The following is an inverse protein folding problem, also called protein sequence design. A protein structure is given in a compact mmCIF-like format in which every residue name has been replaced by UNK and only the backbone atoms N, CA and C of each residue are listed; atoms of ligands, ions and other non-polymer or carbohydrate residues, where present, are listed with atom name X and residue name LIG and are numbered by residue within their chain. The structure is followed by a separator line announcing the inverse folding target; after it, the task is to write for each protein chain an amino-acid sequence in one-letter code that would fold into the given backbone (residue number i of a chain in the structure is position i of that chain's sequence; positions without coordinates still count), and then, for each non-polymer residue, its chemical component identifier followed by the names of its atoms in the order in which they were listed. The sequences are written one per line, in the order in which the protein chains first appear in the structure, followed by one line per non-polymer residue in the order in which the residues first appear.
data_IF_661683363405
#
_entry.id   IF_661683363405
#
_cell.length_a   1.000
_cell.length_b   1.000
_cell.length_c   1.000
_cell.angle_alpha   90.00
_cell.angle_beta   90.00
_cell.angle_gamma   90.00
#
_symmetry.space_group_name_H-M   'P 1'
#
loop_
_entity.id
_entity.type
_entity.pdbx_description
1 polymer ?
#
# COMPACT_ATOMS: atom_id res chain seq x y z
N UNK A 1 11.90 -16.02 -56.52
CA UNK A 1 10.84 -16.25 -56.24
C UNK A 1 11.12 -16.97 -54.45
N UNK A 2 11.30 -17.68 -54.25
CA UNK A 2 11.34 -18.30 -53.08
C UNK A 2 12.13 -18.05 -51.89
N UNK A 3 13.02 -16.78 -52.01
CA UNK A 3 14.06 -15.79 -51.13
C UNK A 3 13.23 -14.89 -51.02
N UNK A 4 12.08 -14.36 -51.53
CA UNK A 4 10.89 -13.12 -51.29
C UNK A 4 9.86 -13.80 -50.66
N UNK A 5 9.50 -14.53 -50.83
CA UNK A 5 8.30 -15.59 -49.56
C UNK A 5 9.36 -15.72 -48.73
N UNK A 6 10.60 -15.86 -48.41
CA UNK A 6 11.28 -16.38 -47.09
C UNK A 6 11.11 -14.66 -45.92
N UNK A 7 11.72 -14.03 -47.13
CA UNK A 7 11.94 -12.63 -46.22
C UNK A 7 10.61 -11.91 -45.51
N UNK A 8 9.29 -12.30 -46.48
CA UNK A 8 7.94 -11.86 -46.13
C UNK A 8 7.67 -12.61 -44.84
N UNK A 9 7.42 -14.02 -45.07
CA UNK A 9 7.40 -14.53 -43.52
C UNK A 9 8.03 -14.47 -42.62
N UNK A 10 9.65 -14.46 -42.34
CA UNK A 10 10.25 -13.42 -41.20
C UNK A 10 9.94 -12.36 -41.11
N UNK A 11 9.59 -11.20 -41.88
CA UNK A 11 8.87 -9.84 -41.48
C UNK A 11 7.13 -10.35 -40.72
N UNK A 12 6.30 -10.88 -41.21
CA UNK A 12 5.34 -11.32 -40.76
C UNK A 12 5.54 -11.57 -38.90
N UNK A 13 6.75 -12.55 -39.52
CA UNK A 13 6.61 -13.51 -38.05
C UNK A 13 7.34 -12.32 -36.57
N UNK A 14 8.31 -11.42 -37.32
CA UNK A 14 8.57 -10.13 -36.69
C UNK A 14 8.16 -9.29 -35.94
N UNK A 15 6.78 -9.34 -36.58
CA UNK A 15 5.69 -8.25 -36.65
C UNK A 15 4.33 -9.13 -35.65
N UNK A 16 4.22 -10.21 -35.11
CA UNK A 16 3.58 -10.59 -34.36
C UNK A 16 4.56 -10.60 -33.10
N UNK A 17 5.52 -10.41 -32.60
CA UNK A 17 5.80 -10.45 -31.52
C UNK A 17 5.70 -9.67 -30.50
N UNK A 18 5.60 -8.52 -31.07
CA UNK A 18 4.97 -7.28 -30.25
C UNK A 18 4.02 -6.82 -29.38
N UNK A 19 3.38 -7.73 -29.31
CA UNK A 19 2.26 -7.85 -27.94
C UNK A 19 3.27 -7.09 -26.70
N UNK A 20 2.93 -5.80 -26.75
CA UNK A 20 2.91 -4.93 -25.24
C UNK A 20 2.78 -6.10 -24.33
N UNK A 21 4.01 -5.88 -23.52
CA UNK A 21 3.93 -6.42 -22.27
C UNK A 21 2.89 -6.03 -21.86
N UNK A 22 1.92 -7.01 -21.03
CA UNK A 22 0.90 -6.57 -19.98
C UNK A 22 1.77 -6.07 -18.63
N UNK A 23 1.69 -5.05 -17.82
CA UNK A 23 1.80 -5.34 -17.07
C UNK A 23 1.74 -6.41 -15.59
N UNK A 24 2.25 -6.81 -14.94
CA UNK A 24 1.77 -7.82 -14.17
C UNK A 24 0.63 -7.26 -13.24
N UNK A 25 -0.08 -8.22 -12.39
CA UNK A 25 -1.25 -7.85 -11.59
C UNK A 25 -0.20 -7.05 -10.33
N UNK A 26 -1.08 -5.94 -9.61
CA UNK A 26 -0.51 -5.93 -8.30
C UNK A 26 -0.56 -6.88 -7.56
N UNK A 27 0.88 -7.42 -6.87
CA UNK A 27 1.12 -8.28 -5.82
C UNK A 27 0.52 -8.02 -4.30
N UNK A 28 0.15 -9.27 -3.45
CA UNK A 28 -0.35 -8.43 -1.92
C UNK A 28 0.41 -7.67 -1.20
N UNK A 29 2.03 -7.45 -1.23
CA UNK A 29 2.66 -6.58 -1.22
C UNK A 29 1.97 -5.04 -1.93
N UNK A 30 2.09 -5.10 -2.95
CA UNK A 30 1.68 -4.16 -3.21
C UNK A 30 0.02 -2.94 -3.08
N UNK A 31 -0.91 -4.13 -3.31
CA UNK A 31 -1.82 -3.51 -2.31
C UNK A 31 -1.66 -3.30 -0.49
N UNK A 32 -1.13 -3.92 -0.11
CA UNK A 32 -0.86 -3.49 1.62
C UNK A 32 -0.06 -2.12 1.59
N UNK A 33 1.03 -2.09 0.59
CA UNK A 33 1.84 -0.85 0.86
C UNK A 33 0.75 0.88 0.44
N UNK A 34 0.21 0.32 -0.50
CA UNK A 34 -0.73 1.30 -0.82
C UNK A 34 -1.95 1.49 0.04
N UNK A 35 -2.35 0.64 0.80
CA UNK A 35 -3.06 0.61 1.56
C UNK A 35 -2.82 1.37 3.02
N UNK A 36 -1.25 1.36 3.65
CA UNK A 36 -0.66 1.97 4.08
C UNK A 36 -0.33 3.58 4.01
N UNK A 37 -0.19 3.38 2.90
CA UNK A 37 0.27 4.94 1.87
C UNK A 37 -1.04 5.86 2.18
N UNK A 38 -2.41 5.15 1.64
CA UNK A 38 -3.08 6.01 2.06
C UNK A 38 -4.13 6.60 3.48
N UNK A 39 -3.59 4.86 4.33
CA UNK A 39 -3.83 5.09 5.63
C UNK A 39 -2.99 6.40 5.96
N UNK A 40 -2.03 6.58 6.07
CA UNK A 40 -1.01 7.81 6.64
C UNK A 40 -1.66 8.84 6.24
N UNK A 41 -2.29 8.75 4.73
CA UNK A 41 -2.82 10.40 4.56
C UNK A 41 -3.91 10.58 5.07
N UNK A 42 -4.48 9.63 5.87
CA UNK A 42 -6.25 9.89 6.28
C UNK A 42 -7.60 9.52 5.10
N UNK A 43 -6.93 8.88 4.22
CA UNK A 43 -7.46 8.98 2.73
C UNK A 43 -7.83 7.06 2.69
N UNK A 44 -7.64 6.35 3.91
CA UNK A 44 -7.89 5.16 3.85
C UNK A 44 -8.13 4.32 5.15
N UNK A 45 -9.11 3.60 5.61
CA UNK A 45 -9.12 3.34 6.88
C UNK A 45 -9.53 1.15 6.84
N UNK A 46 -9.04 1.00 7.66
CA UNK A 46 -9.14 -0.29 8.34
C UNK A 46 -10.76 -1.01 8.06
N UNK A 47 -10.73 -2.20 8.20
CA UNK A 47 -12.54 -2.70 8.82
C UNK A 47 -12.79 -3.11 10.03
N UNK A 48 -11.26 -3.07 10.73
CA UNK A 48 -11.25 -3.22 12.26
C UNK A 48 -9.66 -2.84 12.47
N UNK A 49 -9.40 -3.03 13.75
CA UNK A 49 -8.23 -2.47 14.29
C UNK A 49 -7.77 -3.95 15.35
N UNK A 50 -6.69 -4.19 14.77
CA UNK A 50 -5.85 -5.37 15.90
C UNK A 50 -5.68 -5.21 17.62
N UNK A 51 -5.26 -6.11 17.91
CA UNK A 51 -5.07 -6.01 19.25
C UNK A 51 -3.99 -4.92 19.92
N UNK A 52 -3.07 -4.64 18.77
CA UNK A 52 -1.83 -3.62 18.86
C UNK A 52 -2.51 -1.91 18.54
N UNK A 53 -3.75 -1.82 18.03
CA UNK A 53 -4.26 -0.76 17.71
C UNK A 53 -3.67 -0.53 16.29
N UNK A 54 -3.52 -1.08 15.16
CA UNK A 54 -2.73 -1.33 14.00
C UNK A 54 -4.53 -1.33 12.91
N UNK A 55 -4.74 -1.00 11.83
CA UNK A 55 -5.96 -0.77 10.96
C UNK A 55 -5.92 -2.56 10.72
N UNK A 56 -6.43 -2.77 10.14
CA UNK A 56 -6.82 -4.26 9.50
C UNK A 56 -7.38 -3.64 8.37
N UNK A 57 -6.84 -4.03 7.14
CA UNK A 57 -7.46 -3.32 6.10
C UNK A 57 -8.44 -4.33 4.75
N UNK A 58 -8.49 -6.00 6.01
CA UNK A 58 -9.14 -6.89 5.21
C UNK A 58 -9.23 -7.20 2.93
N UNK A 59 -7.88 -6.34 2.64
CA UNK A 59 -7.39 -6.95 1.32
C UNK A 59 -7.89 -7.42 0.44
N UNK A 60 -8.26 -8.78 0.84
CA UNK A 60 -9.05 -9.88 0.56
C UNK A 60 -10.77 -9.87 0.27
N UNK A 61 -10.94 -9.08 0.93
CA UNK A 61 -12.55 -9.00 1.04
C UNK A 61 -12.95 -8.08 -0.55
N UNK A 62 -14.90 -8.81 -0.79
CA UNK A 62 -14.67 -8.18 -2.21
C UNK A 62 -16.05 -6.72 -1.58
N UNK A 63 -15.68 -5.39 -1.66
CA UNK A 63 -16.41 -4.71 -1.15
C UNK A 63 -17.97 -4.21 -1.99
N UNK A 64 -18.41 -3.79 -1.41
CA UNK A 64 -19.98 -3.22 -2.14
C UNK A 64 -20.24 -2.06 -2.66
N UNK A 65 -21.05 -1.53 -3.73
CA UNK A 65 -20.52 -0.07 -4.35
C UNK A 65 -20.69 0.75 -3.00
N UNK A 66 -21.70 0.66 -1.76
CA UNK A 66 -21.37 1.75 -0.95
C UNK A 66 -20.26 1.93 -0.23
N UNK A 67 -19.49 0.61 -0.29
CA UNK A 67 -18.26 0.82 0.05
C UNK A 67 -17.15 1.22 -0.47
N UNK A 68 -17.14 1.47 -2.00
CA UNK A 68 -16.37 1.57 -2.81
C UNK A 68 -16.74 3.34 -3.05
N UNK A 69 -18.19 3.76 -2.98
CA UNK A 69 -17.92 5.26 -3.12
C UNK A 69 -17.66 5.63 -1.59
N UNK A 70 -17.37 5.35 -0.42
CA UNK A 70 -17.36 5.45 0.72
C UNK A 70 -15.89 5.98 0.33
N UNK A 71 -14.80 4.91 0.20
CA UNK A 71 -13.46 4.72 -0.32
C UNK A 71 -12.87 5.48 -0.94
N UNK A 72 -13.76 6.07 -2.10
CA UNK A 72 -13.68 7.01 -3.12
C UNK A 72 -13.97 8.33 -2.36
N UNK A 73 -14.79 8.36 -2.14
CA UNK A 73 -14.88 10.23 -0.86
C UNK A 73 -13.77 10.25 0.20
N UNK A 74 -12.96 9.48 0.80
CA UNK A 74 -12.45 9.26 1.73
C UNK A 74 -11.08 9.51 0.88
N UNK A 75 -10.84 8.82 -0.14
CA UNK A 75 -9.61 9.53 -1.31
C UNK A 75 -9.15 10.93 -1.46
N UNK A 76 -10.85 11.48 -2.10
CA UNK A 76 -11.07 12.93 -2.17
C UNK A 76 -10.42 13.94 -0.99
N UNK A 77 -10.71 13.18 -0.01
CA UNK A 77 -10.23 13.99 1.43
C UNK A 77 -11.73 14.38 1.85
N UNK A 78 -12.56 14.17 1.64
CA UNK A 78 -13.70 14.73 1.78
C UNK A 78 -14.76 14.11 2.73
N UNK A 79 -14.63 13.00 3.08
CA UNK A 79 -15.20 12.23 4.14
C UNK A 79 -15.89 13.54 5.60
N UNK A 80 -15.07 14.55 5.69
CA UNK A 80 -15.58 15.35 7.36
C UNK A 80 -16.48 16.21 6.21
N UNK A 81 -16.81 16.78 5.00
CA UNK A 81 -17.57 17.28 4.41
C UNK A 81 -18.64 16.13 3.80
N UNK A 82 -18.80 15.00 3.74
CA UNK A 82 -19.29 14.04 3.88
C UNK A 82 -20.50 14.50 4.70
N UNK A 83 -19.89 13.69 5.69
CA UNK A 83 -20.82 14.02 7.73
C UNK A 83 -20.83 14.65 7.78
N UNK A 84 -20.72 16.07 7.63
CA UNK A 84 -21.35 17.15 8.21
C UNK A 84 -22.31 18.01 7.19
N UNK A 85 -22.22 17.36 5.56
CA UNK A 85 -23.17 18.26 4.70
C UNK A 85 -25.08 17.40 4.76
N UNK A 86 -25.40 18.18 4.60
CA UNK A 86 -26.78 17.96 4.45
C UNK A 86 -27.03 17.23 2.83
N UNK A 87 -27.12 16.24 2.03
CA UNK A 87 -27.15 15.67 0.48
C UNK A 87 -27.98 15.05 0.55
N UNK A 88 -28.88 15.52 -1.14
CA UNK A 88 -30.24 15.10 -1.63
C UNK A 88 -29.92 13.79 -2.77
N UNK A 89 -30.48 12.52 -2.50
CA UNK A 89 -30.48 11.43 -3.77
C UNK A 89 -31.78 10.87 -4.29
N UNK A 90 -31.94 10.97 -4.99
CA UNK A 90 -32.92 9.91 -5.66
C UNK A 90 -32.90 8.51 -5.08
N UNK A 91 -31.85 8.09 -4.76
CA UNK A 91 -31.86 6.86 -4.59
C UNK A 91 -32.60 5.78 -3.07
N UNK A 92 -33.49 4.82 -3.00
CA UNK A 92 -33.93 4.87 -2.02
C UNK A 92 -33.44 3.24 -1.54
N UNK A 93 -32.49 2.42 -1.97
CA UNK A 93 -31.79 1.41 -1.63
C UNK A 93 -30.63 1.63 -0.85
N UNK A 94 -30.18 2.87 -0.43
CA UNK A 94 -29.07 3.02 0.21
C UNK A 94 -28.90 2.98 1.92
N UNK A 95 -28.31 2.12 2.71
CA UNK A 95 -28.61 1.97 3.57
C UNK A 95 -27.84 3.48 4.72
N UNK A 96 -28.34 3.48 5.72
CA UNK A 96 -28.20 5.08 6.89
C UNK A 96 -26.93 5.26 6.72
N UNK A 97 -25.75 4.42 7.18
CA UNK A 97 -24.62 4.46 7.18
C UNK A 97 -23.67 5.71 6.05
N UNK A 98 -24.30 4.86 4.80
CA UNK A 98 -23.73 5.14 3.56
C UNK A 98 -24.67 6.65 2.90
N UNK A 99 -25.71 6.79 3.80
CA UNK A 99 -26.46 8.06 3.11
C UNK A 99 -25.25 9.40 2.38
N UNK A 100 -24.55 9.89 3.54
CA UNK A 100 -23.85 10.85 3.52
C UNK A 100 -23.15 10.87 2.37
N UNK A 101 -22.25 9.34 2.35
CA UNK A 101 -21.34 8.96 1.20
C UNK A 101 -21.83 9.31 -0.50
N UNK A 102 -22.90 8.60 -0.22
CA UNK A 102 -23.58 8.75 -1.33
C UNK A 102 -24.23 9.53 -1.96
N UNK A 103 -25.10 10.03 -1.23
CA UNK A 103 -25.32 11.95 -1.23
C UNK A 103 -24.67 12.65 -1.77
N UNK A 104 -23.13 12.94 -0.85
CA UNK A 104 -21.96 13.85 -1.58
C UNK A 104 -21.83 13.68 -2.92
N UNK A 105 -21.43 12.09 -2.68
CA UNK A 105 -20.45 11.29 -4.37
C UNK A 105 -22.05 12.06 -5.66
N UNK A 106 -23.34 11.60 -5.94
CA UNK A 106 -24.37 11.85 -6.64
C UNK A 106 -24.22 13.44 -6.69
N UNK A 107 -24.31 14.35 -5.76
CA UNK A 107 -24.19 15.94 -5.71
C UNK A 107 -23.06 16.54 -6.80
N UNK A 108 -21.91 15.71 -6.40
CA UNK A 108 -20.73 15.99 -6.80
C UNK A 108 -20.26 15.40 -8.22
N UNK A 109 -21.31 14.65 -8.75
CA UNK A 109 -21.32 14.00 -10.05
C UNK A 109 -20.64 13.16 -10.18
N UNK A 110 -19.90 12.09 -9.11
CA UNK A 110 -18.89 10.90 -8.71
C UNK A 110 -19.64 10.00 -9.08
N UNK A 111 -20.87 9.98 -8.95
CA UNK A 111 -22.01 8.76 -9.51
C UNK A 111 -23.35 9.05 -9.70
N UNK A 112 -24.05 8.65 -10.66
CA UNK A 112 -25.40 8.63 -11.29
C UNK A 112 -26.17 7.45 -10.84
N UNK A 113 -26.04 6.10 -9.69
CA UNK A 113 -26.64 4.96 -9.30
C UNK A 113 -26.40 4.03 -10.56
N UNK A 114 -27.64 3.50 -10.52
CA UNK A 114 -27.42 2.10 -11.64
C UNK A 114 -28.87 2.85 -12.04
N UNK A 115 -29.83 3.04 -11.69
CA UNK A 115 -31.06 3.44 -12.44
C UNK A 115 -31.72 4.82 -11.69
N UNK A 116 -32.88 5.44 -12.19
CA UNK A 116 -33.36 6.32 -11.26
C UNK A 116 -33.51 6.70 -10.61
N UNK A 117 -34.06 5.50 -9.93
CA UNK A 117 -33.89 5.47 -8.31
C UNK A 117 -33.05 4.09 -7.14
N UNK A 118 -32.75 3.54 -7.97
CA UNK A 118 -31.48 2.74 -7.48
C UNK A 118 -30.08 3.20 -7.31
N UNK A 119 -29.52 2.77 -6.45
CA UNK A 119 -28.02 2.69 -6.49
C UNK A 119 -27.41 1.62 -6.67
N UNK A 120 -27.67 0.34 -6.05
CA UNK A 120 -27.45 -0.83 -6.01
C UNK A 120 -26.53 -0.78 -4.86
N UNK A 121 -26.88 -0.25 -3.48
CA UNK A 121 -25.49 -0.32 -2.55
C UNK A 121 -24.83 -1.43 -1.96
N UNK A 122 -25.62 -2.60 -1.90
CA UNK A 122 -25.24 -3.85 -1.75
C UNK A 122 -24.96 -4.91 -2.74
N UNK A 123 -24.49 -4.72 -3.95
CA UNK A 123 -23.85 -4.88 -4.75
C UNK A 123 -22.40 -5.24 -4.99
N UNK A 124 -21.74 -6.39 -5.02
CA UNK A 124 -20.60 -6.40 -5.12
C UNK A 124 -19.51 -5.12 -6.19
N UNK A 125 -18.80 -4.77 -5.89
CA UNK A 125 -18.09 -3.82 -6.59
C UNK A 125 -17.34 -4.25 -7.93
N UNK A 126 -17.56 -3.68 -9.05
CA UNK A 126 -16.72 -4.16 -10.45
C UNK A 126 -15.37 -3.17 -9.99
N UNK A 127 -14.42 -4.03 -11.29
CA UNK A 127 -13.34 -2.94 -11.44
C UNK A 127 -13.63 -1.59 -12.84
N UNK A 128 -14.46 -2.11 -13.58
CA UNK A 128 -15.10 -0.69 -14.35
C UNK A 128 -15.81 -0.14 -13.38
N UNK A 129 -16.83 -0.21 -12.59
CA UNK A 129 -17.51 0.58 -11.51
C UNK A 129 -16.53 1.45 -10.76
N UNK A 130 -15.28 0.61 -9.98
CA UNK A 130 -14.61 1.67 -9.39
C UNK A 130 -13.54 2.86 -10.35
N UNK A 131 -13.50 2.29 -11.70
CA UNK A 131 -12.45 2.63 -12.17
C UNK A 131 -13.10 3.81 -12.89
N UNK A 132 -14.31 4.05 -12.89
CA UNK A 132 -15.24 5.06 -13.61
C UNK A 132 -15.08 5.69 -12.56
N UNK A 133 -15.62 6.03 -10.94
CA UNK A 133 -15.43 6.59 -9.99
C UNK A 133 -13.85 7.43 -9.86
N UNK A 134 -12.53 6.58 -10.15
CA UNK A 134 -11.67 7.35 -10.26
C UNK A 134 -11.70 8.09 -10.76
N UNK A 135 -12.16 8.06 -12.26
CA UNK A 135 -11.82 8.77 -13.54
C UNK A 135 -12.73 10.39 -13.42
N UNK A 136 -14.06 10.24 -12.89
CA UNK A 136 -14.71 11.14 -12.88
C UNK A 136 -14.25 12.21 -11.43
N UNK A 137 -13.57 11.33 -10.49
CA UNK A 137 -12.86 12.07 -9.43
C UNK A 137 -11.61 13.16 -10.08
N UNK A 138 -10.96 12.50 -11.39
CA UNK A 138 -10.15 13.39 -11.86
C UNK A 138 -10.63 14.19 -12.55
N UNK A 139 -12.13 14.32 -12.53
CA UNK A 139 -12.96 15.42 -14.07
C UNK A 139 -12.68 14.83 -15.42
N UNK A 140 -12.82 13.71 -15.34
CA UNK A 140 -13.39 13.04 -16.64
C UNK A 140 -15.25 12.51 -16.56
N UNK A 141 -15.35 12.75 -17.69
CA UNK A 141 -16.72 12.67 -17.99
C UNK A 141 -17.08 11.41 -18.62
N UNK A 142 -18.03 10.44 -18.75
CA UNK A 142 -18.42 9.18 -19.09
C UNK A 142 -19.20 9.65 -19.90
N UNK A 143 -19.65 10.38 -20.73
CA UNK A 143 -20.41 10.84 -21.38
C UNK A 143 -19.72 11.17 -22.52
N UNK A 144 -18.78 11.40 -22.35
CA UNK A 144 -17.55 12.49 -23.81
C UNK A 144 -15.88 12.02 -23.89
N UNK A 145 -15.45 11.46 -22.51
CA UNK A 145 -14.26 11.00 -22.41
C UNK A 145 -13.91 9.53 -22.74
N UNK A 146 -15.09 9.10 -21.88
CA UNK A 146 -15.13 7.56 -21.39
C UNK A 146 -16.03 6.46 -21.74
N UNK A 147 -16.04 5.36 -21.70
CA UNK A 147 -17.17 4.75 -22.19
C UNK A 147 -17.26 3.79 -20.52
N UNK A 148 -18.25 4.01 -19.78
CA UNK A 148 -18.34 3.26 -18.25
C UNK A 148 -17.80 2.03 -18.39
N UNK A 149 -18.28 1.18 -19.04
CA UNK A 149 -18.14 -0.28 -19.47
C UNK A 149 -16.99 -0.62 -19.64
N UNK A 150 -15.72 -0.11 -19.91
CA UNK A 150 -14.48 -0.01 -20.50
C UNK A 150 -13.30 0.88 -19.74
N UNK A 151 -14.29 1.65 -18.71
CA UNK A 151 -13.07 2.60 -17.95
C UNK A 151 -11.30 2.50 -17.61
N UNK A 152 -11.08 0.89 -18.05
CA UNK A 152 -9.81 0.34 -18.12
C UNK A 152 -9.13 1.32 -18.85
N UNK A 153 -9.59 1.15 -20.43
CA UNK A 153 -9.03 1.79 -21.74
C UNK A 153 -8.67 3.18 -21.18
N UNK A 154 -9.26 4.20 -20.17
CA UNK A 154 -8.66 5.47 -20.02
C UNK A 154 -7.91 5.61 -19.08
N UNK A 155 -7.90 5.08 -17.88
CA UNK A 155 -6.97 4.60 -16.74
C UNK A 155 -5.68 4.08 -16.79
N UNK A 156 -5.35 3.10 -17.92
CA UNK A 156 -4.34 2.45 -18.86
C UNK A 156 -3.72 3.66 -19.60
N UNK A 157 -4.46 4.26 -20.45
CA UNK A 157 -3.87 5.84 -21.03
C UNK A 157 -2.98 6.84 -20.36
N UNK A 158 -4.28 6.76 -18.66
CA UNK A 158 -3.39 7.93 -18.06
C UNK A 158 -2.76 6.86 -17.02
N UNK A 159 -1.73 6.21 -17.20
CA UNK A 159 -1.47 5.06 -16.07
C UNK A 159 -1.43 5.08 -14.71
N UNK A 160 -2.66 4.64 -14.84
CA UNK A 160 -3.44 4.53 -13.30
C UNK A 160 -3.09 2.81 -12.92
N UNK A 161 -3.65 2.27 -14.45
CA UNK A 161 -4.41 0.74 -14.35
C UNK A 161 -2.76 -0.46 -15.19
N UNK A 162 -2.42 0.47 -15.75
CA UNK A 162 -1.45 -0.50 -16.72
C UNK A 162 -1.29 -1.57 -17.80
N UNK A 163 -3.13 -1.64 -17.69
CA UNK A 163 -3.59 -3.02 -18.73
C UNK A 163 -3.58 -4.31 -17.38
N UNK A 164 -3.74 -3.95 -16.65
CA UNK A 164 -4.22 -4.61 -15.09
C UNK A 164 -5.40 -5.42 -15.46
N UNK A 165 -6.55 -4.04 -15.66
CA UNK A 165 -8.39 -4.60 -15.50
C UNK A 165 -8.45 -4.98 -17.15
N UNK A 166 -9.73 -5.56 -17.67
CA UNK A 166 -10.47 -5.58 -17.98
C UNK A 166 -11.56 -5.59 -18.77
N UNK A 167 -12.33 -6.56 -19.35
CA UNK A 167 -13.48 -7.02 -19.23
C UNK A 167 -13.58 -8.53 -19.03
N UNK A 168 -13.06 -9.16 -19.07
CA UNK A 168 -12.14 -10.36 -18.23
C UNK A 168 -12.31 -10.49 -17.27
N UNK A 169 -12.33 -8.99 -16.09
CA UNK A 169 -11.61 -9.27 -14.97
C UNK A 169 -13.30 -9.37 -14.05
N UNK A 170 -12.96 -10.51 -13.31
CA UNK A 170 -13.91 -11.23 -12.48
C UNK A 170 -14.37 -10.95 -11.20
N UNK A 171 -13.08 -10.51 -10.64
CA UNK A 171 -12.48 -10.09 -9.41
C UNK A 171 -11.61 -8.55 -9.21
N UNK A 172 -12.64 -7.83 -8.15
CA UNK A 172 -12.21 -6.69 -7.79
C UNK A 172 -12.69 -6.67 -6.44
N UNK A 173 -10.66 -6.55 -5.32
CA UNK A 173 -11.12 -6.69 -3.84
C UNK A 173 -10.80 -5.11 -3.29
N UNK A 174 -10.88 -5.25 -1.74
CA UNK A 174 -10.08 -4.01 -1.11
C UNK A 174 -9.24 -3.56 -1.22
N UNK A 175 -8.04 -4.70 -1.85
CA UNK A 175 -6.59 -4.44 -2.42
C UNK A 175 -6.45 -3.63 -3.59
N UNK A 176 -7.23 -4.31 -4.38
CA UNK A 176 -7.36 -3.23 -5.87
C UNK A 176 -8.04 -1.74 -5.47
N UNK A 177 -8.86 -1.51 -5.30
CA UNK A 177 -9.20 -0.82 -4.31
C UNK A 177 -8.19 0.29 -3.71
N UNK A 178 -7.31 -0.13 -3.16
CA UNK A 178 -6.60 0.88 -1.99
C UNK A 178 -5.44 0.97 -3.04
N UNK A 179 -5.14 0.17 -4.19
CA UNK A 179 -4.09 -0.01 -5.20
C UNK A 179 -4.12 0.88 -6.29
N UNK A 180 -5.17 0.95 -6.62
CA UNK A 180 -6.23 2.37 -7.50
C UNK A 180 -6.06 3.08 -6.92
N UNK A 181 -6.34 3.41 -6.26
CA UNK A 181 -6.29 4.83 -5.35
C UNK A 181 -4.91 5.25 -5.25
N UNK A 182 -4.23 4.40 -4.70
CA UNK A 182 -2.63 4.87 -4.69
C UNK A 182 -1.83 5.83 -5.87
N UNK A 183 -2.42 4.68 -7.24
CA UNK A 183 -2.01 5.44 -8.57
C UNK A 183 -2.66 6.31 -8.92
N UNK A 184 -3.80 6.57 -8.35
CA UNK A 184 -5.02 7.65 -9.09
C UNK A 184 -4.35 8.75 -8.44
N UNK A 185 -3.03 8.89 -7.35
CA UNK A 185 -2.87 10.29 -6.71
C UNK A 185 -1.86 10.20 -7.87
N UNK A 186 -0.79 9.77 -8.13
CA UNK A 186 -0.18 10.38 -9.33
C UNK A 186 -0.81 11.23 -10.72
N UNK A 187 -1.94 10.62 -10.78
CA UNK A 187 -2.76 10.74 -12.11
C UNK A 187 -2.83 12.46 -12.29
N UNK A 188 -2.48 13.16 -13.16
CA UNK A 188 -3.42 14.51 -13.72
C UNK A 188 -4.81 14.53 -13.25
N UNK A 189 -5.20 15.51 -12.79
CA UNK A 189 -6.30 15.64 -13.04
C UNK A 189 -6.76 16.87 -14.45
N UNK A 190 -8.08 16.16 -15.02
CA UNK A 190 -8.76 16.65 -16.52
C UNK A 190 -8.26 18.29 -17.05
N UNK A 191 -7.57 18.37 -18.15
CA UNK A 191 -7.41 19.83 -18.12
C UNK A 191 -6.24 20.75 -17.43
N UNK A 192 -5.62 20.41 -16.25
CA UNK A 192 -4.63 20.49 -15.48
C UNK A 192 -3.59 19.66 -15.17
N UNK A 193 -2.19 20.59 -15.20
CA UNK A 193 -0.92 20.07 -14.73
C UNK A 193 -0.79 19.43 -13.36
N UNK A 194 -1.86 19.60 -12.46
CA UNK A 194 -1.91 18.97 -11.01
C UNK A 194 -2.20 17.66 -11.08
N UNK A 195 -1.54 17.08 -10.49
CA UNK A 195 -1.92 15.73 -9.83
C UNK A 195 -3.03 15.47 -8.99
N UNK A 196 -3.76 14.35 -8.45
CA UNK A 196 -4.37 14.54 -7.40
C UNK A 196 -4.13 14.80 -5.90
N UNK A 197 -2.55 14.31 -6.51
CA UNK A 197 -1.95 14.49 -4.08
C UNK A 197 -1.28 16.10 -4.44
N UNK A 198 -1.27 16.69 -5.54
CA UNK A 198 -1.18 18.56 -5.36
C UNK A 198 -2.32 18.81 -4.87
N UNK A 199 -3.85 18.49 -5.44
CA UNK A 199 -4.92 19.15 -5.04
C UNK A 199 -5.24 18.57 -3.45
N UNK A 200 -5.02 17.31 -3.31
CA UNK A 200 -4.92 17.39 -1.76
C UNK A 200 -3.50 18.01 -1.08
N UNK A 201 -2.43 18.07 -1.36
CA UNK A 201 -1.23 18.71 -0.61
C UNK A 201 -2.12 20.16 -0.16
N UNK A 202 -3.00 20.83 -1.27
CA UNK A 202 -3.35 22.44 -1.02
C UNK A 202 -4.51 22.16 -0.13
N UNK A 203 -4.88 21.12 0.31
CA UNK A 203 -5.88 21.08 1.45
C UNK A 203 -5.31 20.81 2.60
N UNK A 204 -3.82 20.34 2.86
CA UNK A 204 -3.20 20.25 4.20
C UNK A 204 -2.97 19.03 3.97
N UNK A 205 -3.65 17.78 3.25
CA UNK A 205 -3.87 16.11 3.40
C UNK A 205 -2.55 15.75 2.33
N UNK A 206 -1.27 15.62 3.35
CA UNK A 206 -0.28 14.52 3.11
C UNK A 206 0.55 13.38 3.31
N UNK A 207 1.28 13.13 2.61
CA UNK A 207 1.93 11.52 3.46
C UNK A 207 2.92 12.11 4.67
N UNK A 208 2.80 12.10 6.07
CA UNK A 208 3.57 12.46 7.02
C UNK A 208 4.54 11.61 7.26
N UNK A 209 4.11 10.34 6.36
CA UNK A 209 5.97 9.29 6.59
C UNK A 209 6.77 10.16 5.74
N UNK A 210 6.28 10.78 4.78
CA UNK A 210 7.34 11.11 3.61
C UNK A 210 8.68 12.46 4.48
N UNK A 211 7.73 13.09 5.73
CA UNK A 211 8.91 13.78 6.45
C UNK A 211 10.35 13.38 7.17
N UNK A 212 9.75 12.03 7.78
CA UNK A 212 10.82 11.31 8.56
C UNK A 212 10.96 9.88 7.28
N UNK A 213 11.63 9.76 6.65
CA UNK A 213 11.95 8.69 6.05
C UNK A 213 13.62 7.95 6.60
N UNK A 214 13.05 6.81 6.94
CA UNK A 214 13.77 5.46 7.80
C UNK A 214 14.78 4.70 6.72
N UNK A 215 15.37 3.89 6.82
CA UNK A 215 15.74 3.00 6.55
C UNK A 215 16.15 1.91 7.68
N UNK A 216 15.89 0.39 7.92
CA UNK A 216 15.88 -0.43 8.65
C UNK A 216 17.48 -1.11 8.41
N UNK A 217 18.18 -1.45 8.93
CA UNK A 217 19.35 -2.82 8.86
C UNK A 217 19.33 -3.08 9.67
N UNK A 218 19.40 -4.88 8.84
CA UNK A 218 19.35 -5.99 9.65
C UNK A 218 20.78 -5.91 10.23
N UNK A 219 21.19 -5.98 11.19
CA UNK A 219 22.24 -5.59 11.98
C UNK A 219 23.24 -6.93 12.28
N UNK A 220 22.65 -7.79 12.73
CA UNK A 220 23.20 -8.78 13.33
C UNK A 220 22.31 -9.70 14.06
N UNK A 221 22.59 -10.92 14.06
CA UNK A 221 22.27 -12.28 14.63
C UNK A 221 23.14 -12.37 15.97
N UNK A 222 22.63 -11.94 17.24
CA UNK A 222 23.45 -11.97 18.43
C UNK A 222 22.48 -13.57 19.02
N UNK A 223 23.73 -14.62 18.98
CA UNK A 223 22.75 -15.51 19.80
C UNK A 223 21.61 -15.60 19.55
N UNK A 224 20.75 -15.89 19.57
CA UNK A 224 19.04 -15.90 19.54
C UNK A 224 18.61 -14.93 19.14
N UNK A 225 19.07 -13.56 19.00
CA UNK A 225 18.50 -12.39 18.73
C UNK A 225 18.94 -11.73 17.34
N UNK A 226 18.11 -11.48 16.49
CA UNK A 226 18.03 -10.18 15.42
C UNK A 226 18.17 -9.18 16.00
N UNK A 227 18.77 -8.29 15.57
CA UNK A 227 19.23 -6.63 15.84
C UNK A 227 18.99 -5.82 14.55
N UNK A 228 17.74 -4.80 14.69
CA UNK A 228 17.42 -3.74 13.90
C UNK A 228 17.84 -2.55 14.22
N UNK A 229 18.57 -1.84 13.52
CA UNK A 229 18.53 -0.29 13.61
C UNK A 229 18.04 0.25 12.69
N UNK A 230 17.47 1.50 13.08
CA UNK A 230 16.63 2.44 12.66
C UNK A 230 17.72 3.65 12.28
N UNK A 231 17.81 4.49 10.87
CA UNK A 231 18.39 5.61 10.60
C UNK A 231 17.29 6.41 9.86
N UNK A 232 17.53 7.69 10.08
CA UNK A 232 16.74 8.79 9.27
C UNK A 232 17.46 8.76 7.90
N UNK A 233 17.10 9.04 6.62
CA UNK A 233 17.79 8.75 5.18
C UNK A 233 18.57 9.92 4.89
N UNK A 234 18.83 10.66 4.13
CA UNK A 234 19.78 11.51 3.83
C UNK A 234 18.89 12.48 3.15
N UNK A 235 17.15 11.75 2.64
CA UNK A 235 16.18 13.01 1.99
C UNK A 235 15.31 13.17 3.00
N UNK A 236 15.51 12.85 4.45
CA UNK A 236 14.74 13.03 5.55
C UNK A 236 14.65 14.55 6.17
N UNK A 237 13.69 15.03 6.29
CA UNK A 237 13.88 17.00 6.23
C UNK A 237 13.83 16.70 8.12
N UNK A 238 13.77 15.59 8.80
CA UNK A 238 13.40 15.69 10.29
C UNK A 238 13.59 14.57 10.96
N UNK A 239 13.31 14.39 12.12
CA UNK A 239 13.81 13.06 12.85
C UNK A 239 12.99 12.61 13.82
N UNK A 240 12.35 11.62 14.19
CA UNK A 240 11.44 11.38 15.26
C UNK A 240 11.98 11.83 16.81
N UNK A 241 11.42 12.31 17.41
CA UNK A 241 11.23 12.92 19.13
C UNK A 241 10.79 11.62 19.73
N UNK A 242 10.24 10.72 19.33
CA UNK A 242 10.14 8.97 20.00
C UNK A 242 9.52 8.35 18.71
N UNK A 243 10.17 6.96 18.96
CA UNK A 243 10.20 5.67 17.65
C UNK A 243 10.10 4.50 18.86
N UNK A 244 8.89 3.72 18.04
CA UNK A 244 8.11 2.60 18.84
C UNK A 244 8.21 1.67 17.84
N UNK A 245 8.84 0.57 18.53
CA UNK A 245 8.41 -0.79 17.55
C UNK A 245 7.35 -1.13 18.48
N UNK A 246 6.00 -1.38 18.41
CA UNK A 246 4.93 -1.76 19.06
C UNK A 246 4.65 -3.29 19.23
N UNK A 247 4.60 -3.53 18.38
CA UNK A 247 4.48 -5.53 17.87
C UNK A 247 5.57 -5.55 16.66
N UNK A 248 5.68 -7.57 16.80
CA UNK A 248 6.58 -7.85 15.91
C UNK A 248 5.84 -8.95 15.69
N UNK A 249 6.10 -9.71 14.41
CA UNK A 249 5.84 -10.97 14.33
C UNK A 249 7.22 -11.48 13.01
N UNK A 250 7.53 -13.12 13.69
CA UNK A 250 8.36 -14.12 12.81
C UNK A 250 7.17 -14.79 11.89
N UNK A 251 6.47 -14.71 10.45
CA UNK A 251 5.23 -15.50 10.43
C UNK A 251 4.21 -15.84 10.97
N UNK A 252 4.01 -15.00 11.57
CA UNK A 252 2.38 -14.54 12.85
C UNK A 252 2.70 -14.93 13.86
N UNK A 253 4.46 -15.57 13.87
CA UNK A 253 4.77 -16.15 15.78
C UNK A 253 5.38 -15.03 15.97
N UNK A 254 5.06 -14.41 17.84
CA UNK A 254 5.20 -13.07 18.31
C UNK A 254 6.79 -13.10 18.52
N UNK A 255 6.97 -12.08 18.13
CA UNK A 255 8.72 -11.38 18.58
C UNK A 255 8.48 -10.78 20.13
N UNK A 256 9.74 -10.98 21.13
CA UNK A 256 9.88 -10.67 22.18
C UNK A 256 10.80 -9.15 21.81
N UNK A 257 10.55 -8.26 22.47
CA UNK A 257 10.83 -6.53 21.60
C UNK A 257 11.89 -6.38 22.89
N UNK A 258 13.17 -5.97 22.38
CA UNK A 258 13.70 -5.37 23.58
C UNK A 258 14.23 -3.92 23.00
N UNK A 259 13.73 -2.10 23.15
CA UNK A 259 14.31 -1.55 22.03
C UNK A 259 15.19 -0.44 22.87
N UNK A 260 16.02 0.70 22.52
CA UNK A 260 16.84 1.45 23.07
C UNK A 260 16.11 2.54 21.83
N UNK A 261 15.50 3.48 22.07
CA UNK A 261 15.03 5.16 21.10
C UNK A 261 15.59 6.58 21.95
N UNK A 262 16.27 6.20 22.64
CA UNK A 262 16.72 7.64 23.31
C UNK A 262 18.71 7.68 22.62
N UNK A 263 18.86 8.79 22.31
CA UNK A 263 20.04 9.26 21.62
C UNK A 263 21.54 8.63 22.53
N UNK A 264 21.33 9.06 24.11
CA UNK A 264 22.16 7.90 25.11
C UNK A 264 22.24 6.60 25.10
N UNK A 265 21.26 6.03 25.29
CA UNK A 265 20.85 4.64 24.99
C UNK A 265 21.59 3.94 23.55
N UNK A 266 21.01 4.49 22.60
CA UNK A 266 20.97 4.08 21.24
C UNK A 266 22.67 4.11 21.27
N UNK A 267 23.64 5.37 21.83
CA UNK A 267 25.07 5.58 21.26
C UNK A 267 25.36 4.08 22.06
N UNK A 268 25.46 4.50 23.75
CA UNK A 268 25.75 3.08 24.07
C UNK A 268 25.07 1.58 23.98
N UNK A 269 24.46 1.41 23.36
CA UNK A 269 23.90 0.28 22.64
C UNK A 269 25.08 -0.27 21.02
N UNK A 270 25.11 0.76 20.39
CA UNK A 270 26.04 1.17 19.47
C UNK A 270 27.16 0.53 19.47
N UNK A 271 28.03 0.93 20.86
CA UNK A 271 29.65 1.06 21.44
C UNK A 271 29.65 -0.78 21.77
N UNK A 272 28.66 -1.24 22.39
CA UNK A 272 28.96 -2.30 22.84
C UNK A 272 28.76 -3.36 21.89
N UNK A 273 28.14 -3.03 21.10
CA UNK A 273 27.64 -4.33 19.40
C UNK A 273 29.49 -4.20 18.79
N UNK A 274 29.71 -2.73 18.55
CA UNK A 274 30.76 -2.55 17.82
C UNK A 274 32.14 -2.77 18.33
N UNK A 275 32.50 -3.59 19.67
CA UNK A 275 33.07 -4.16 20.30
C UNK A 275 33.22 -5.67 20.24
N UNK A 276 32.12 -6.29 19.93
CA UNK A 276 32.53 -7.55 19.44
C UNK A 276 33.44 -7.74 17.57
N UNK A 277 34.22 -8.28 18.01
CA UNK A 277 35.26 -9.10 16.55
C UNK A 277 34.30 -9.66 15.51
N UNK A 278 32.97 -9.61 15.88
CA UNK A 278 32.17 -10.31 14.54
C UNK A 278 31.25 -9.25 13.99
N UNK A 279 31.11 -8.38 14.32
CA UNK A 279 30.28 -7.25 13.58
C UNK A 279 30.84 -5.79 13.46
N UNK A 280 30.57 -5.61 12.42
CA UNK A 280 31.03 -4.24 11.78
C UNK A 280 29.78 -3.29 11.53
N UNK A 281 29.73 -2.60 12.80
CA UNK A 281 27.83 -1.82 12.41
C UNK A 281 28.51 -0.89 12.77
N UNK A 282 28.33 0.18 11.23
CA UNK A 282 28.37 1.40 10.84
C UNK A 282 26.99 2.36 10.87
N UNK A 283 26.48 2.97 12.13
CA UNK A 283 25.47 2.85 12.35
C UNK A 283 25.19 4.89 12.81
N UNK A 284 25.80 5.19 11.34
CA UNK A 284 26.29 7.21 11.97
C UNK A 284 25.06 7.55 12.35
N UNK A 285 23.71 7.46 12.05
CA UNK A 285 22.76 8.09 12.43
C UNK A 285 21.10 7.50 13.06
N UNK A 286 21.34 6.42 13.74
CA UNK A 286 19.95 5.72 14.28
C UNK A 286 19.90 5.98 15.11
N UNK A 287 18.59 6.07 15.07
CA UNK A 287 17.50 7.14 15.93
C UNK A 287 16.80 6.25 16.63
N UNK A 288 17.38 4.32 16.63
CA UNK A 288 16.22 3.36 17.44
C UNK A 288 17.14 1.80 17.04
N UNK A 289 17.33 1.81 17.79
CA UNK A 289 18.14 -0.13 17.99
C UNK A 289 16.73 -1.06 18.81
N UNK A 290 16.16 -2.14 17.85
CA UNK A 290 15.39 -3.37 18.29
C UNK A 290 16.08 -4.70 18.59
N UNK A 291 15.41 -5.18 19.38
CA UNK A 291 16.48 -6.19 19.49
C UNK A 291 15.26 -7.07 19.34
N UNK A 292 14.93 -7.98 18.40
CA UNK A 292 14.08 -9.02 18.33
C UNK A 292 14.39 -10.74 18.67
N UNK A 293 13.42 -11.32 19.71
CA UNK A 293 13.74 -12.94 19.70
C UNK A 293 12.57 -13.33 19.54
N UNK A 294 12.22 -14.67 18.82
CA UNK A 294 10.87 -15.58 18.46
C UNK A 294 11.48 -16.78 18.64
N UNK A 295 10.45 -17.64 18.43
CA UNK A 295 10.13 -18.88 18.66
C UNK A 295 10.77 -19.59 16.79
N UNK A 296 12.13 -19.55 16.71
CA UNK A 296 12.60 -20.42 15.44
C UNK A 296 11.73 -21.51 15.28
N UNK A 297 11.36 -22.56 15.72
CA UNK A 297 10.91 -23.57 15.00
C UNK A 297 9.76 -23.56 14.51
N UNK A 298 8.91 -22.98 15.70
CA UNK A 298 7.46 -22.13 15.53
C UNK A 298 7.24 -21.59 14.34
N UNK A 299 8.45 -20.33 14.05
CA UNK A 299 7.91 -19.93 12.66
C UNK A 299 8.70 -20.33 11.62
N UNK A 300 9.81 -21.41 11.79
CA UNK A 300 9.65 -22.27 10.45
C UNK A 300 8.62 -23.26 10.08
N UNK A 301 7.74 -24.14 10.87
CA UNK A 301 6.42 -24.24 10.53
C UNK A 301 5.74 -23.66 10.38
N UNK A 302 5.21 -22.54 10.86
CA UNK A 302 4.66 -21.60 9.70
C UNK A 302 4.92 -21.35 8.39
N UNK A 303 6.33 -20.81 7.97
CA UNK A 303 6.53 -20.64 6.42
C UNK A 303 5.87 -20.94 5.57
N UNK A 304 5.30 -20.14 4.59
CA UNK A 304 4.31 -20.39 3.40
C UNK A 304 5.42 -20.58 2.51
N UNK A 305 6.81 -20.11 2.66
CA UNK A 305 7.37 -19.75 1.13
C UNK A 305 8.89 -20.54 1.66
N UNK A 306 9.30 -21.06 0.49
CA UNK A 306 11.03 -21.41 0.50
C UNK A 306 11.67 -20.79 -0.25
N UNK A 307 13.24 -20.70 -0.01
CA UNK A 307 14.40 -20.35 -1.02
C UNK A 307 15.25 -21.84 -0.87
N UNK A 308 15.61 -22.03 -2.35
CA UNK A 308 17.06 -22.92 -2.36
C UNK A 308 18.12 -22.02 -2.52
N UNK A 309 18.86 -22.42 -1.60
CA UNK A 309 20.57 -21.82 -1.97
C UNK A 309 21.53 -22.73 -1.00
N UNK A 310 22.48 -22.60 -1.26
CA UNK A 310 23.79 -23.48 -1.11
C UNK A 310 23.51 -24.87 -0.77
N UNK A 311 22.66 -25.38 -1.40
CA UNK A 311 22.66 -27.22 -1.65
C UNK A 311 21.43 -27.54 -0.50
N UNK A 312 20.78 -26.69 -0.15
CA UNK A 312 19.48 -26.98 0.56
C UNK A 312 18.33 -25.53 -0.13
N UNK A 313 16.96 -26.04 0.70
CA UNK A 313 15.75 -25.49 0.89
C UNK A 313 15.15 -25.12 1.90
N UNK A 314 15.58 -23.75 2.14
CA UNK A 314 15.29 -23.23 3.57
C UNK A 314 13.75 -22.48 3.49
N UNK A 315 12.98 -22.80 4.73
CA UNK A 315 12.15 -21.87 5.18
C UNK A 315 12.27 -20.22 4.93
N UNK A 316 11.75 -19.92 3.95
CA UNK A 316 11.21 -18.06 4.56
C UNK A 316 10.98 -17.81 5.53
N UNK A 317 11.52 -16.57 6.61
CA UNK A 317 10.77 -15.77 7.19
C UNK A 317 10.22 -14.63 7.23
N UNK A 318 9.21 -14.39 6.79
CA UNK A 318 8.65 -12.79 7.08
C UNK A 318 8.49 -12.38 8.24
N UNK A 319 9.00 -11.17 8.54
CA UNK A 319 9.25 -10.73 9.92
C UNK A 319 8.46 -9.08 9.45
N UNK A 320 7.28 -9.02 10.11
CA UNK A 320 6.35 -7.95 10.24
C UNK A 320 6.80 -6.78 11.75
N UNK A 321 6.92 -5.62 11.40
CA UNK A 321 7.13 -4.94 12.88
C UNK A 321 6.10 -3.52 12.53
N UNK A 322 5.24 -3.50 13.62
CA UNK A 322 4.61 -2.54 13.69
C UNK A 322 5.16 -1.25 14.33
N UNK A 323 5.90 0.10 13.69
CA UNK A 323 6.28 0.82 13.93
C UNK A 323 5.73 2.26 13.92
N UNK A 324 5.89 3.12 14.93
CA UNK A 324 4.93 4.48 15.64
C UNK A 324 6.27 5.02 15.92
N UNK A 325 5.81 6.48 15.05
CA UNK A 325 7.00 8.00 15.41
C UNK A 325 6.52 8.68 15.69
N UNK A 326 7.31 10.30 16.45
CA UNK A 326 6.72 11.10 16.86
C UNK A 326 7.15 12.70 16.55
N UNK A 327 6.96 13.26 15.16
CA UNK A 327 7.49 14.21 15.01
C UNK A 327 7.89 15.43 16.02
N UNK A 328 8.78 16.36 15.35
CA UNK A 328 8.83 17.75 16.43
C UNK A 328 7.80 18.24 16.79
N UNK A 329 6.62 18.26 15.81
CA UNK A 329 5.64 19.32 15.33
C UNK A 329 4.08 18.44 16.43
N UNK A 330 4.39 17.19 16.71
CA UNK A 330 3.58 16.25 17.39
C UNK A 330 2.56 15.35 16.66
N UNK A 331 3.50 15.68 15.31
CA UNK A 331 2.36 14.54 14.30
C UNK A 331 3.38 13.16 14.67
N UNK A 332 2.01 12.21 14.62
CA UNK A 332 2.70 10.87 14.39
C UNK A 332 2.41 9.83 13.50
N UNK A 333 2.99 9.75 13.04
CA UNK A 333 3.52 8.76 12.15
C UNK A 333 3.85 7.00 12.35
N UNK A 334 2.85 6.12 11.37
CA UNK A 334 2.98 4.59 11.79
C UNK A 334 3.14 3.67 10.54
N UNK A 335 3.72 3.00 10.66
CA UNK A 335 4.49 2.18 9.96
C UNK A 335 4.56 0.84 9.70
N UNK A 336 3.90 -0.17 9.10
CA UNK A 336 4.43 -1.50 9.15
C UNK A 336 5.82 -1.66 7.98
N UNK A 337 6.58 -2.04 8.77
CA UNK A 337 7.78 -2.44 8.15
C UNK A 337 8.26 -4.51 8.01
N UNK A 338 8.15 -4.97 6.57
CA UNK A 338 8.11 -6.04 6.42
C UNK A 338 9.53 -6.26 5.62
N UNK A 339 9.81 -7.50 5.88
CA UNK A 339 11.28 -8.23 5.66
C UNK A 339 11.28 -9.66 5.43
N UNK A 340 11.72 -10.03 4.32
CA UNK A 340 11.67 -11.38 4.48
C UNK A 340 13.55 -11.95 4.37
N UNK A 341 14.20 -13.13 5.40
CA UNK A 341 15.06 -13.61 5.11
C UNK A 341 15.20 -15.14 5.38
N UNK A 342 15.97 -16.06 5.43
CA UNK A 342 16.63 -17.13 5.87
C UNK A 342 17.27 -17.67 6.49
N UNK A 343 17.34 -18.96 7.18
CA UNK A 343 18.49 -19.11 7.74
C UNK A 343 19.10 -20.60 7.28
N UNK A 344 20.06 -20.69 7.00
CA UNK A 344 21.16 -21.18 6.09
C UNK A 344 22.01 -21.87 7.72
N UNK A 345 22.15 -23.46 7.04
CA UNK A 345 23.07 -24.23 7.92
C UNK A 345 24.04 -23.68 7.98
N UNK A 346 24.82 -22.88 7.27
CA UNK A 346 26.08 -22.72 6.81
C UNK A 346 26.87 -21.46 7.31
N UNK A 347 26.45 -20.15 6.86
CA UNK A 347 27.19 -19.15 7.08
C UNK A 347 26.32 -17.95 7.85
N UNK A 348 24.81 -18.39 8.71
CA UNK A 348 24.04 -17.70 9.58
C UNK A 348 23.19 -17.12 9.01
N UNK A 349 22.37 -15.93 8.57
CA UNK A 349 21.23 -15.33 7.94
C UNK A 349 21.98 -14.59 7.08
N UNK A 350 20.66 -14.59 6.02
CA UNK A 350 20.51 -13.95 4.74
C UNK A 350 19.45 -13.32 4.19
#
# INVERSE_FOLDING_TARGET
MKKALSLFLALVLCLSLSLPARAAAPTDADQENAAWTLYHMGLFQGTDTDKEGFPVFSLSDAPTRAQGVTMLVRLLGQEKAALEGTWTTPFTDVPEWAQPYVGYAYEKGLTNGTGETTFSAGKTLSATEYLTLVLRALGYDSASDFAWDSAWTLTDKLGITNQVYSAATTTFLRGDVAWVSAQALRAKEKGSDKTLADTLAAQGIRDNNSRCVWKEDCVTVQKDKLVFSFAATKDSKETYTNFEVTSATANGVACKIEQYSTPAKVKEQCRKISRREDVTVTLPNAFALVYLSYDETAAKDAATETVTAHQGTYPVITLKLHCTGTLKDGTKVTELVSMDYYVDNYTGYY
#
